data_IF_653456324912
#
_entry.id   IF_653456324912
#
_cell.length_a   1.000
_cell.length_b   1.000
_cell.length_c   1.000
_cell.angle_alpha   90.00
_cell.angle_beta   90.00
_cell.angle_gamma   90.00
#
_symmetry.space_group_name_H-M   'P 1'
#
loop_
_entity.id
_entity.type
_entity.pdbx_description
1 polymer ?
#
# COMPACT_ATOMS: atom_id res chain seq x y z
N UNK A 1 6.42 -11.82 2.93
CA UNK A 1 6.02 -11.23 1.80
C UNK A 1 4.38 -12.24 1.69
N UNK A 2 3.68 -11.94 2.22
CA UNK A 2 1.79 -12.44 2.26
C UNK A 2 1.11 -11.50 1.79
N UNK A 3 1.63 -10.44 1.28
CA UNK A 3 0.60 -9.77 0.34
C UNK A 3 0.21 -10.49 -1.09
N UNK A 4 -1.42 -10.54 -1.15
CA UNK A 4 -1.91 -11.15 -2.64
C UNK A 4 -2.85 -9.87 -2.75
N UNK A 5 -2.99 -9.75 -4.52
CA UNK A 5 -3.91 -9.11 -5.32
C UNK A 5 -5.25 -9.12 -4.33
N UNK A 6 -5.98 -8.12 -4.34
CA UNK A 6 -6.99 -8.15 -3.54
C UNK A 6 -7.07 -8.19 -1.84
N UNK A 7 -5.64 -8.50 -1.31
CA UNK A 7 -5.49 -8.23 0.35
C UNK A 7 -5.62 -6.72 0.47
N UNK A 8 -6.56 -6.26 1.99
CA UNK A 8 -6.70 -5.42 2.59
C UNK A 8 -5.26 -5.03 2.96
N UNK A 9 -4.78 -3.66 2.64
CA UNK A 9 -3.21 -3.28 3.26
C UNK A 9 -3.40 -1.79 3.74
N UNK A 10 -2.10 -1.71 4.52
CA UNK A 10 -1.86 -0.27 5.17
C UNK A 10 -0.74 0.01 4.40
N UNK A 11 -0.56 1.65 4.05
CA UNK A 11 0.67 2.07 3.59
C UNK A 11 1.50 2.67 4.55
N UNK A 12 2.35 2.58 4.98
CA UNK A 12 3.16 3.33 6.09
C UNK A 12 3.93 3.85 5.34
N UNK A 13 5.14 4.84 6.39
CA UNK A 13 5.90 5.63 5.62
C UNK A 13 7.52 4.23 5.79
N UNK A 14 8.45 5.33 6.18
CA UNK A 14 9.74 4.86 6.61
C UNK A 14 9.92 4.57 8.19
N UNK A 15 9.06 5.22 8.77
CA UNK A 15 8.94 5.34 10.38
C UNK A 15 7.58 4.24 10.76
N UNK A 16 7.18 3.33 10.08
CA UNK A 16 5.94 2.75 10.27
C UNK A 16 4.64 3.79 10.18
N UNK A 17 4.25 5.07 10.09
CA UNK A 17 3.37 5.32 10.30
C UNK A 17 2.10 5.57 9.44
N UNK A 18 1.41 5.14 9.90
CA UNK A 18 0.16 4.99 8.93
C UNK A 18 -0.32 6.24 7.65
N UNK A 19 -0.10 6.04 6.51
CA UNK A 19 -0.19 7.24 5.54
C UNK A 19 -1.82 6.64 4.88
N UNK A 20 -2.22 5.80 4.82
CA UNK A 20 -3.85 4.93 4.77
C UNK A 20 -4.12 3.30 4.75
N UNK A 21 -5.19 3.07 4.19
CA UNK A 21 -5.70 2.15 3.87
C UNK A 21 -6.71 1.91 2.41
N UNK A 22 -6.07 0.56 1.94
CA UNK A 22 -6.66 0.37 0.52
C UNK A 22 -6.68 -1.18 0.44
N UNK A 23 -6.41 -1.52 -1.11
CA UNK A 23 -6.60 -2.95 -1.50
C UNK A 23 -5.47 -2.95 -2.50
N UNK A 24 -4.82 -3.97 -2.00
CA UNK A 24 -3.76 -4.11 -3.12
C UNK A 24 -3.68 -4.83 -4.74
N UNK A 25 -3.00 -4.11 -5.55
CA UNK A 25 -3.13 -4.31 -6.55
C UNK A 25 -2.31 -5.38 -7.73
N UNK A 26 -1.00 -5.47 -6.62
CA UNK A 26 0.05 -6.26 -6.71
C UNK A 26 0.41 -6.95 -5.92
N UNK A 27 0.78 -8.55 -6.06
CA UNK A 27 1.32 -9.04 -4.85
C UNK A 27 2.95 -8.06 -4.15
N UNK A 28 3.38 -8.30 -2.77
CA UNK A 28 4.48 -7.76 -2.33
C UNK A 28 5.74 -8.17 -2.73
N UNK A 29 5.90 -9.37 -3.96
CA UNK A 29 7.11 -9.07 -4.33
C UNK A 29 6.87 -8.58 -5.86
N UNK A 30 5.63 -8.36 -6.10
CA UNK A 30 5.37 -7.63 -7.93
C UNK A 30 5.97 -5.46 -7.19
N UNK A 31 5.36 -5.55 -6.26
CA UNK A 31 5.59 -4.53 -5.79
C UNK A 31 6.85 -3.86 -5.73
N UNK A 32 7.61 -5.25 -5.01
CA UNK A 32 9.12 -4.26 -4.71
C UNK A 32 9.76 -4.69 -6.22
N UNK A 33 9.38 -5.05 -7.18
CA UNK A 33 10.44 -5.31 -8.48
C UNK A 33 9.79 -4.38 -9.68
N UNK A 34 8.74 -4.15 -9.27
CA UNK A 34 7.97 -2.94 -10.43
C UNK A 34 8.06 -1.29 -10.12
N UNK A 35 8.69 -1.12 -11.42
CA UNK A 35 8.87 0.53 -11.94
C UNK A 35 7.59 1.86 -12.08
N UNK A 36 6.67 1.21 -11.94
CA UNK A 36 5.52 2.10 -12.26
C UNK A 36 4.66 1.53 -12.59
N UNK A 37 3.55 2.22 -11.99
CA UNK A 37 1.63 2.01 -11.79
C UNK A 37 1.46 1.67 -10.52
N UNK A 38 0.30 1.58 -10.45
CA UNK A 38 -0.46 1.32 -8.86
C UNK A 38 -0.60 0.55 -8.40
N UNK A 39 0.27 0.28 -7.35
CA UNK A 39 0.74 -0.87 -6.56
C UNK A 39 -0.71 -0.91 -5.32
N UNK A 40 -1.43 -0.01 -4.57
CA UNK A 40 -2.64 0.01 -4.00
C UNK A 40 -3.50 1.14 -4.57
N UNK A 41 -4.65 0.11 -4.31
CA UNK A 41 -6.22 1.00 -4.59
C UNK A 41 -6.73 1.69 -3.43
N UNK A 42 -6.33 3.39 -2.86
CA UNK A 42 -6.33 3.75 -1.87
C UNK A 42 -8.25 3.78 -1.64
N UNK A 43 -8.55 3.32 -0.46
CA UNK A 43 -9.89 3.64 -0.31
C UNK A 43 -9.81 4.90 1.31
N UNK A 44 -9.55 5.08 1.76
CA UNK A 44 -9.02 6.60 2.60
C UNK A 44 -7.83 6.71 3.51
N UNK A 45 -7.42 7.90 2.73
CA UNK A 45 -6.03 8.37 3.79
C UNK A 45 -6.03 8.85 5.51
N UNK A 46 -4.98 8.42 5.59
CA UNK A 46 -4.72 8.90 7.26
C UNK A 46 -4.94 10.68 6.76
N UNK A 47 -5.77 11.39 7.67
CA UNK A 47 -5.92 13.09 7.96
C UNK A 47 -4.28 12.97 8.89
N UNK A 48 -3.37 12.79 8.45
CA UNK A 48 -1.94 13.25 8.98
C UNK A 48 -1.67 14.61 8.81
N UNK A 49 -2.24 15.57 9.77
CA UNK A 49 -1.79 16.79 9.55
C UNK A 49 -0.32 16.95 9.44
N UNK A 50 0.30 17.21 8.17
CA UNK A 50 1.75 17.58 7.88
C UNK A 50 1.79 19.19 8.77
#
# INVERSE_FOLDING_TARGET
PEIRPGDEVAVVNGEDRLLAVGKAVLSGVEMASFKSGAAVKVRRGSSGKG
#
